data_IF_490223963428
#
_entry.id   IF_490223963428
#
_cell.length_a   1.000
_cell.length_b   1.000
_cell.length_c   1.000
_cell.angle_alpha   90.00
_cell.angle_beta   90.00
_cell.angle_gamma   90.00
#
_symmetry.space_group_name_H-M   'P 1'
#
loop_
_entity.id
_entity.type
_entity.pdbx_description
1 polymer ?
#
# COMPACT_ATOMS: atom_id res chain seq x y z
N UNK A 1 23.93 -40.27 31.43
CA UNK A 1 23.14 -40.08 31.94
C UNK A 1 21.66 -39.52 30.81
N UNK A 2 20.76 -40.23 30.72
CA UNK A 2 19.69 -39.09 29.75
C UNK A 2 18.48 -38.59 30.91
N UNK A 3 19.00 -37.19 30.98
CA UNK A 3 17.88 -36.25 31.54
C UNK A 3 17.01 -36.23 30.67
N UNK A 4 15.59 -36.90 30.70
CA UNK A 4 14.23 -36.12 29.85
C UNK A 4 14.21 -34.82 30.29
N UNK A 5 14.07 -33.47 29.81
CA UNK A 5 13.60 -32.81 30.83
C UNK A 5 12.42 -33.14 30.65
N UNK A 6 11.44 -33.31 31.64
CA UNK A 6 9.70 -33.25 31.89
C UNK A 6 9.25 -31.70 31.58
N UNK A 7 8.10 -31.90 30.69
CA UNK A 7 7.45 -30.44 30.32
C UNK A 7 6.91 -29.73 32.08
N UNK A 8 7.26 -28.32 32.27
CA UNK A 8 7.17 -27.79 33.34
C UNK A 8 5.28 -27.26 32.87
N UNK A 9 4.24 -28.25 33.97
CA UNK A 9 3.12 -27.35 34.18
C UNK A 9 3.09 -26.25 34.85
N UNK A 10 2.50 -25.02 34.57
CA UNK A 10 2.18 -24.02 35.85
C UNK A 10 0.92 -23.60 34.68
N UNK A 11 0.09 -22.85 36.07
CA UNK A 11 -1.46 -22.91 36.21
C UNK A 11 -0.89 -20.89 36.88
N UNK A 12 -1.38 -19.80 35.88
CA UNK A 12 -1.41 -18.83 35.87
C UNK A 12 -2.75 -17.80 36.23
N UNK A 13 -2.73 -17.23 37.06
CA UNK A 13 -4.43 -16.47 37.68
C UNK A 13 -3.77 -15.06 37.48
N UNK A 14 -5.19 -15.38 36.48
CA UNK A 14 -5.37 -13.31 35.59
C UNK A 14 -6.16 -13.01 36.97
N UNK A 15 -5.46 -11.55 37.60
CA UNK A 15 -6.42 -10.94 38.38
C UNK A 15 -6.18 -9.64 37.38
N UNK A 16 -7.58 -9.38 37.05
CA UNK A 16 -7.99 -7.74 36.56
C UNK A 16 -8.16 -7.42 37.74
N UNK A 17 -8.21 -5.75 37.90
CA UNK A 17 -8.40 -4.66 38.48
C UNK A 17 -9.49 -4.51 38.69
N UNK A 18 -10.53 -4.85 39.93
CA UNK A 18 -11.77 -4.26 39.86
C UNK A 18 -12.35 -3.00 39.37
N UNK A 19 -12.77 -2.50 38.62
CA UNK A 19 -13.59 -1.39 38.42
C UNK A 19 -13.23 -0.31 36.82
N UNK A 20 -12.08 -1.26 35.94
CA UNK A 20 -11.88 -0.89 34.64
C UNK A 20 -13.39 -0.57 34.01
N UNK A 21 -13.86 0.67 33.11
CA UNK A 21 -15.51 0.87 32.49
C UNK A 21 -14.84 1.36 31.31
N UNK A 22 -13.67 1.80 31.11
CA UNK A 22 -13.37 1.77 29.21
C UNK A 22 -12.03 1.18 28.65
N UNK A 23 -12.20 0.94 27.48
CA UNK A 23 -11.88 -0.15 26.44
C UNK A 23 -10.19 -0.15 26.43
N UNK A 24 -9.61 0.00 26.94
CA UNK A 24 -7.68 -0.34 26.89
C UNK A 24 -7.24 -0.34 28.49
N UNK A 25 -6.84 -1.62 28.35
CA UNK A 25 -6.45 -2.11 29.71
C UNK A 25 -5.25 -2.72 29.59
N UNK A 26 -3.94 -2.32 30.19
CA UNK A 26 -2.88 -3.29 30.18
C UNK A 26 -2.98 -4.13 31.21
N UNK A 27 -2.47 -5.78 30.64
CA UNK A 27 -2.32 -6.63 31.62
C UNK A 27 -0.85 -6.84 31.98
N UNK A 28 -0.35 -6.88 32.90
CA UNK A 28 1.25 -7.69 33.74
C UNK A 28 0.71 -8.56 33.86
N UNK A 29 1.66 -9.52 32.75
CA UNK A 29 1.99 -10.89 32.91
C UNK A 29 3.32 -10.92 33.27
N UNK A 30 3.34 -11.83 34.57
CA UNK A 30 4.86 -11.96 35.60
C UNK A 30 4.96 -13.75 35.13
N UNK A 31 5.90 -14.19 34.45
CA UNK A 31 6.47 -15.45 34.20
C UNK A 31 7.32 -15.92 35.03
N UNK A 32 7.00 -16.99 35.76
CA UNK A 32 7.95 -17.26 37.37
C UNK A 32 8.75 -18.65 36.46
N UNK A 33 9.71 -18.58 35.78
CA UNK A 33 10.95 -19.19 35.69
C UNK A 33 11.30 -20.10 36.82
N UNK A 34 11.83 -21.33 36.66
CA UNK A 34 11.94 -22.03 37.91
C UNK A 34 13.83 -21.76 38.07
N UNK A 35 14.32 -20.93 39.24
CA UNK A 35 15.30 -19.89 38.90
C UNK A 35 15.35 -18.73 39.85
N UNK A 36 15.98 -18.17 40.40
CA UNK A 36 16.12 -17.06 40.83
C UNK A 36 16.39 -15.65 40.02
N UNK A 37 15.33 -15.77 38.66
CA UNK A 37 15.26 -14.72 37.46
C UNK A 37 13.55 -14.99 37.09
N UNK A 38 13.01 -13.94 37.25
CA UNK A 38 12.10 -13.42 36.89
C UNK A 38 11.69 -12.00 35.87
N UNK A 39 11.05 -12.71 34.92
CA UNK A 39 11.30 -11.69 33.57
C UNK A 39 10.00 -10.88 33.62
N UNK A 40 9.54 -9.94 33.74
CA UNK A 40 8.33 -9.20 33.64
C UNK A 40 8.02 -8.41 32.41
N UNK A 41 7.36 -8.70 31.02
CA UNK A 41 6.97 -7.87 30.08
C UNK A 41 5.23 -7.38 30.24
N UNK A 42 5.51 -6.47 29.50
CA UNK A 42 3.95 -5.86 29.51
C UNK A 42 3.66 -5.91 28.08
N UNK A 43 2.38 -5.97 27.88
CA UNK A 43 1.18 -6.75 26.64
C UNK A 43 0.69 -5.78 26.57
N UNK A 44 0.30 -4.92 25.98
CA UNK A 44 -1.04 -4.33 25.06
C UNK A 44 -2.11 -4.53 24.89
N UNK A 45 -3.32 -5.05 25.20
CA UNK A 45 -4.64 -5.93 25.26
C UNK A 45 -5.52 -4.65 24.17
N UNK A 46 -5.75 -4.79 22.79
CA UNK A 46 -6.27 -4.38 22.21
C UNK A 46 -7.91 -4.94 22.21
N UNK A 47 -8.92 -3.95 22.90
CA UNK A 47 -10.53 -4.13 22.03
C UNK A 47 -11.35 -5.97 22.57
N UNK A 48 -11.17 -6.25 24.04
CA UNK A 48 -11.85 -7.33 24.55
C UNK A 48 -13.37 -6.88 24.71
N UNK A 49 -14.29 -7.37 24.30
CA UNK A 49 -15.51 -7.26 24.73
C UNK A 49 -16.22 -7.80 26.69
N UNK A 50 -17.02 -6.98 27.11
CA UNK A 50 -17.15 -7.25 28.38
C UNK A 50 -17.50 -9.54 28.69
N UNK A 51 -16.95 -10.33 29.33
CA UNK A 51 -16.93 -11.08 29.81
C UNK A 51 -15.97 -11.62 30.10
N UNK A 52 -16.12 -12.45 31.41
CA UNK A 52 -14.73 -13.32 32.26
C UNK A 52 -14.19 -14.45 31.37
N UNK A 53 -12.78 -14.25 30.28
CA UNK A 53 -12.51 -14.93 29.73
C UNK A 53 -11.47 -15.48 30.49
N UNK A 54 -11.04 -17.04 30.46
CA UNK A 54 -10.08 -18.05 30.46
C UNK A 54 -9.25 -17.96 29.51
N UNK A 55 -7.90 -17.41 29.04
CA UNK A 55 -7.13 -17.40 28.41
C UNK A 55 -6.24 -18.71 28.74
N UNK A 56 -6.28 -19.50 27.94
CA UNK A 56 -4.84 -20.81 28.70
C UNK A 56 -3.66 -20.23 27.76
N UNK A 57 -2.41 -19.90 28.25
CA UNK A 57 -1.23 -19.79 27.18
C UNK A 57 -0.58 -20.99 27.77
N UNK A 58 -0.44 -21.60 26.51
CA UNK A 58 0.43 -22.81 26.21
C UNK A 58 1.87 -22.18 25.57
N UNK A 59 2.63 -22.02 27.00
CA UNK A 59 4.15 -21.69 26.63
C UNK A 59 4.88 -23.44 25.97
N UNK A 60 5.63 -23.49 25.18
CA UNK A 60 5.87 -24.58 24.36
C UNK A 60 7.85 -23.76 24.29
N UNK A 61 9.11 -24.61 25.00
CA UNK A 61 10.23 -24.38 24.52
C UNK A 61 10.67 -24.66 23.26
N UNK A 62 11.21 -24.03 22.85
CA UNK A 62 11.81 -24.72 21.35
C UNK A 62 13.33 -25.46 21.42
N UNK A 63 13.39 -26.42 21.18
CA UNK A 63 14.36 -27.14 21.05
C UNK A 63 15.64 -26.93 20.17
N UNK A 64 16.46 -25.11 21.00
CA UNK A 64 17.60 -25.11 20.41
C UNK A 64 18.47 -24.71 21.06
N UNK A 65 19.72 -25.22 21.22
CA UNK A 65 20.76 -25.61 21.37
C UNK A 65 21.44 -24.56 22.43
N UNK A 66 21.17 -23.06 21.60
CA UNK A 66 21.90 -21.94 21.71
C UNK A 66 21.40 -20.91 23.36
N UNK A 67 20.97 -21.68 23.99
CA UNK A 67 20.83 -20.65 25.57
C UNK A 67 19.57 -19.98 25.52
N UNK A 68 19.42 -19.51 23.98
CA UNK A 68 18.01 -18.21 24.34
C UNK A 68 16.71 -19.18 23.55
N UNK A 69 15.71 -19.37 24.41
CA UNK A 69 14.31 -19.88 24.45
C UNK A 69 13.60 -19.15 23.56
N UNK A 70 13.49 -19.34 22.19
CA UNK A 70 11.96 -18.55 21.77
C UNK A 70 11.00 -19.24 21.87
N UNK A 71 9.85 -18.44 22.54
CA UNK A 71 8.54 -19.42 23.32
C UNK A 71 7.55 -18.81 21.95
N UNK A 72 6.74 -19.98 21.69
CA UNK A 72 5.51 -19.80 20.83
C UNK A 72 4.27 -18.97 21.92
N UNK A 73 3.74 -18.16 21.74
CA UNK A 73 2.36 -17.44 22.68
C UNK A 73 0.84 -18.10 21.82
N UNK A 74 0.58 -19.40 22.21
CA UNK A 74 -0.98 -19.27 21.57
C UNK A 74 -2.11 -18.66 22.67
N UNK A 75 -3.35 -18.28 21.97
CA UNK A 75 -4.43 -17.67 22.60
C UNK A 75 -5.46 -18.73 21.79
N UNK A 76 -6.00 -19.00 23.07
CA UNK A 76 -7.43 -20.33 22.74
C UNK A 76 -8.49 -19.64 23.36
N UNK A 77 -9.47 -18.98 22.67
CA UNK A 77 -10.58 -19.32 23.09
C UNK A 77 -11.41 -20.53 23.38
N UNK A 78 -11.99 -20.95 24.94
CA UNK A 78 -12.97 -22.01 25.47
C UNK A 78 -14.16 -21.65 25.64
N UNK A 79 -14.64 -22.94 24.86
CA UNK A 79 -16.21 -23.29 24.28
C UNK A 79 -16.79 -22.49 24.01
N UNK A 80 -18.08 -22.77 22.97
CA UNK A 80 -19.14 -22.42 22.48
C UNK A 80 -19.27 -22.31 21.18
N UNK A 81 -20.12 -23.58 20.27
CA UNK A 81 -20.07 -23.71 19.21
C UNK A 81 -19.04 -23.56 18.03
N UNK A 82 -18.57 -24.32 17.48
CA UNK A 82 -17.35 -24.29 16.06
C UNK A 82 -18.63 -24.56 14.88
N UNK A 83 -18.95 -23.00 14.37
CA UNK A 83 -18.90 -22.58 12.87
C UNK A 83 -18.28 -21.43 12.84
N UNK A 84 -17.21 -22.16 11.85
CA UNK A 84 -16.28 -21.25 11.50
C UNK A 84 -15.44 -20.15 12.15
N UNK A 85 -14.05 -20.81 12.83
CA UNK A 85 -12.88 -20.45 12.35
C UNK A 85 -11.49 -21.36 13.49
N UNK A 86 -10.88 -21.70 12.31
CA UNK A 86 -9.09 -22.45 12.32
C UNK A 86 -8.44 -21.85 11.95
N UNK A 87 -7.67 -21.07 12.55
CA UNK A 87 -6.77 -20.35 12.01
C UNK A 87 -6.23 -19.91 13.91
N UNK A 88 -5.20 -20.29 14.04
CA UNK A 88 -3.92 -20.19 15.05
C UNK A 88 -3.48 -19.34 14.33
N UNK A 89 -3.22 -18.12 14.43
CA UNK A 89 -2.08 -17.48 13.67
C UNK A 89 -1.05 -17.21 14.36
N UNK A 90 -0.05 -17.85 14.00
CA UNK A 90 1.12 -18.27 15.08
C UNK A 90 2.16 -16.55 14.48
N UNK A 91 1.71 -15.22 15.08
CA UNK A 91 2.90 -13.96 14.84
C UNK A 91 3.87 -13.89 15.80
N UNK A 92 5.10 -14.97 14.48
CA UNK A 92 6.60 -14.89 15.28
C UNK A 92 6.85 -12.83 14.69
N UNK A 93 7.13 -12.12 15.76
CA UNK A 93 7.48 -11.01 15.30
C UNK A 93 9.31 -11.30 16.09
N UNK A 94 9.99 -11.33 14.74
CA UNK A 94 11.27 -11.53 15.38
C UNK A 94 11.44 -10.06 15.46
N UNK A 95 12.32 -10.01 17.07
CA UNK A 95 12.57 -8.99 17.69
C UNK A 95 14.01 -8.52 17.48
N UNK A 96 15.03 -9.33 16.42
CA UNK A 96 16.38 -9.21 15.89
C UNK A 96 16.48 -8.40 14.80
N UNK A 97 16.42 -7.00 14.90
CA UNK A 97 16.94 -6.55 13.43
C UNK A 97 16.43 -6.66 11.99
N UNK A 98 15.33 -7.10 12.08
CA UNK A 98 14.38 -7.48 10.74
C UNK A 98 12.82 -7.43 10.75
N UNK A 99 12.80 -5.90 11.40
CA UNK A 99 11.33 -5.34 11.93
C UNK A 99 10.21 -5.65 10.49
N UNK A 100 11.03 -5.90 9.23
CA UNK A 100 10.16 -6.02 8.25
C UNK A 100 9.94 -7.12 7.72
N UNK A 101 10.21 -7.95 7.69
CA UNK A 101 9.97 -9.63 7.41
C UNK A 101 9.05 -10.47 8.11
N UNK A 102 7.39 -10.36 7.75
CA UNK A 102 6.49 -11.53 8.36
C UNK A 102 6.36 -12.40 7.57
N UNK A 103 5.27 -13.21 8.03
CA UNK A 103 5.00 -14.67 7.54
C UNK A 103 3.48 -14.60 7.50
N UNK A 104 2.57 -15.08 6.57
CA UNK A 104 1.62 -15.47 5.71
C UNK A 104 0.75 -15.91 6.54
N UNK A 105 -0.06 -16.28 6.53
CA UNK A 105 -1.63 -17.04 6.56
C UNK A 105 -2.32 -17.27 4.99
N UNK A 106 -2.14 -18.61 5.01
CA UNK A 106 -2.70 -19.16 3.40
C UNK A 106 -4.21 -19.16 3.89
N UNK A 107 -4.85 -18.69 3.04
CA UNK A 107 -6.15 -18.81 2.90
C UNK A 107 -6.54 -21.04 2.66
N UNK A 108 -7.55 -21.27 3.51
CA UNK A 108 -8.25 -22.23 3.19
C UNK A 108 -8.36 -22.41 1.54
N UNK A 109 -8.30 -23.16 0.68
CA UNK A 109 -8.35 -23.51 -0.60
C UNK A 109 -8.01 -24.84 -0.89
N UNK A 110 -8.96 -25.58 -1.57
CA UNK A 110 -8.16 -26.53 -2.32
C UNK A 110 -7.18 -26.21 -3.28
N UNK A 111 -6.18 -27.10 -2.75
CA UNK A 111 -4.83 -27.30 -3.62
C UNK A 111 -4.92 -27.80 -4.67
N UNK A 112 -5.04 -27.60 -6.02
CA UNK A 112 -5.07 -28.22 -6.98
C UNK A 112 -3.72 -29.19 -7.05
N UNK A 113 -3.82 -30.24 -6.87
CA UNK A 113 -2.30 -31.33 -7.38
C UNK A 113 -1.73 -30.98 -8.26
N UNK A 114 -0.45 -31.06 -8.68
CA UNK A 114 0.60 -30.80 -9.56
C UNK A 114 0.03 -30.78 -11.04
N UNK A 115 0.06 -30.00 -11.61
CA UNK A 115 -0.76 -30.33 -13.08
C UNK A 115 0.56 -29.97 -14.09
N UNK A 116 0.87 -31.12 -14.93
CA UNK A 116 2.02 -31.19 -15.34
C UNK A 116 1.77 -30.27 -16.64
N UNK A 117 3.51 -30.11 -17.26
CA UNK A 117 3.48 -29.07 -17.93
C UNK A 117 3.66 -29.34 -19.52
N UNK A 118 3.01 -29.21 -20.24
CA UNK A 118 3.60 -29.10 -21.74
C UNK A 118 5.32 -29.92 -22.07
N UNK A 119 6.29 -28.92 -21.64
CA UNK A 119 7.53 -28.76 -22.05
C UNK A 119 8.47 -29.73 -20.96
N UNK A 120 7.64 -29.92 -20.13
CA UNK A 120 8.23 -30.69 -18.67
C UNK A 120 8.98 -29.71 -17.73
N UNK A 121 8.88 -28.10 -18.25
CA UNK A 121 9.02 -27.23 -16.92
C UNK A 121 8.71 -27.34 -15.71
N UNK A 122 9.19 -26.81 -14.62
CA UNK A 122 8.67 -27.12 -13.29
C UNK A 122 8.18 -25.53 -13.06
N UNK A 123 7.07 -25.01 -12.18
CA UNK A 123 7.06 -23.83 -11.93
C UNK A 123 5.97 -23.44 -10.34
N UNK A 124 6.04 -22.69 -9.77
CA UNK A 124 4.66 -22.34 -8.82
C UNK A 124 4.32 -21.02 -9.60
N UNK A 125 3.23 -21.11 -8.93
CA UNK A 125 1.84 -20.37 -9.21
C UNK A 125 1.11 -19.67 -7.92
N UNK A 126 0.56 -19.19 -7.95
CA UNK A 126 -0.52 -18.64 -6.84
C UNK A 126 -0.96 -17.20 -6.82
N UNK A 127 -1.85 -16.70 -5.92
CA UNK A 127 -2.50 -15.37 -5.97
C UNK A 127 -1.97 -14.38 -4.66
N UNK A 128 -1.56 -13.53 -5.20
CA UNK A 128 -1.51 -12.66 -3.29
C UNK A 128 -3.19 -11.64 -3.34
N UNK A 129 -3.26 -11.88 -2.42
CA UNK A 129 -4.27 -10.45 -1.89
C UNK A 129 -3.90 -9.71 -0.88
N UNK A 130 -4.92 -9.02 -0.21
CA UNK A 130 -4.86 -7.90 1.15
C UNK A 130 -5.82 -7.65 1.24
N UNK A 131 -6.09 -6.90 2.85
CA UNK A 131 -7.20 -6.56 2.84
C UNK A 131 -6.91 -5.01 2.61
N UNK A 132 -7.41 -4.33 1.98
CA UNK A 132 -7.64 -2.64 2.41
C UNK A 132 -8.04 -1.93 3.33
N UNK A 133 -7.80 -0.55 3.60
CA UNK A 133 -8.48 -0.15 4.27
C UNK A 133 -9.92 0.32 4.88
N UNK A 134 -10.65 -0.36 3.92
CA UNK A 134 -11.72 -0.69 3.96
C UNK A 134 -12.43 -1.83 4.34
N UNK A 135 -11.24 -2.56 4.25
CA UNK A 135 -11.50 -3.91 4.75
C UNK A 135 -12.15 -4.93 4.06
N UNK A 136 -12.07 -4.72 2.55
CA UNK A 136 -12.72 -4.90 1.11
C UNK A 136 -10.78 -6.12 1.14
N UNK A 137 -11.39 -7.30 0.15
CA UNK A 137 -10.01 -8.31 0.15
C UNK A 137 -9.80 -8.04 -1.32
N UNK A 138 -8.47 -7.27 -1.99
CA UNK A 138 -7.89 -6.35 -2.94
C UNK A 138 -6.82 -7.18 -3.66
N UNK A 139 -6.89 -6.89 -4.79
CA UNK A 139 -5.60 -7.69 -5.49
C UNK A 139 -4.00 -7.54 -5.07
N UNK A 140 -3.19 -7.96 -5.00
CA UNK A 140 -2.00 -8.30 -4.31
C UNK A 140 -1.06 -7.40 -5.81
N UNK A 141 -1.39 -6.68 -6.40
CA UNK A 141 -1.10 -6.41 -8.16
C UNK A 141 0.99 -5.69 -7.83
N UNK A 142 1.20 -6.09 -9.11
CA UNK A 142 2.49 -5.86 -9.31
C UNK A 142 3.33 -5.04 -7.93
N UNK A 143 3.61 -7.01 -7.34
CA UNK A 143 4.46 -6.93 -6.16
C UNK A 143 5.64 -7.80 -7.12
N UNK A 144 6.40 -7.90 -6.28
CA UNK A 144 7.67 -8.28 -6.71
C UNK A 144 7.77 -9.56 -6.02
N UNK A 145 7.66 -11.15 -6.65
CA UNK A 145 7.76 -12.41 -6.11
C UNK A 145 8.79 -12.82 -6.35
N UNK A 146 9.74 -13.30 -5.35
CA UNK A 146 11.00 -13.91 -5.73
C UNK A 146 10.68 -15.83 -4.70
N UNK A 147 11.48 -16.78 -5.43
CA UNK A 147 11.47 -17.81 -5.21
C UNK A 147 12.63 -18.30 -4.04
N UNK A 148 13.01 -18.46 -2.96
CA UNK A 148 13.83 -18.45 -2.19
C UNK A 148 14.24 -20.07 -1.39
N UNK A 149 14.87 -20.62 -1.72
CA UNK A 149 15.04 -22.08 -1.12
C UNK A 149 14.77 -21.87 0.45
N UNK A 150 13.75 -22.78 1.56
CA UNK A 150 12.91 -23.10 2.30
C UNK A 150 14.46 -23.05 3.18
N UNK A 151 15.30 -23.70 3.04
CA UNK A 151 16.92 -23.82 3.98
C UNK A 151 17.32 -22.57 3.88
N UNK A 152 17.25 -21.74 3.07
CA UNK A 152 18.03 -20.07 3.06
C UNK A 152 18.87 -20.04 1.68
N UNK A 153 19.34 -19.59 1.61
CA UNK A 153 19.92 -18.95 0.38
C UNK A 153 19.45 -17.79 -0.51
N UNK A 154 19.77 -17.58 -2.03
CA UNK A 154 19.39 -16.71 -3.02
C UNK A 154 18.58 -17.02 -3.33
N UNK A 155 17.26 -16.05 -3.90
CA UNK A 155 15.99 -16.23 -4.84
C UNK A 155 16.51 -17.41 -6.30
N UNK A 156 15.95 -18.49 -6.71
CA UNK A 156 16.17 -18.85 -7.56
C UNK A 156 15.24 -18.69 -8.67
N UNK A 157 14.53 -17.75 -8.59
CA UNK A 157 13.09 -17.10 -9.72
C UNK A 157 12.61 -16.20 -9.02
N UNK A 158 12.66 -14.94 -9.87
CA UNK A 158 11.96 -13.78 -9.65
C UNK A 158 10.87 -13.29 -11.12
N UNK A 159 9.91 -12.31 -10.35
CA UNK A 159 8.83 -12.08 -11.28
C UNK A 159 8.08 -11.03 -10.73
N UNK A 160 7.23 -10.91 -10.69
CA UNK A 160 5.87 -10.00 -10.02
C UNK A 160 4.44 -10.53 -10.34
N UNK A 161 3.43 -9.83 -9.42
CA UNK A 161 2.32 -10.03 -9.73
C UNK A 161 1.76 -9.50 -10.88
N UNK A 162 0.72 -9.82 -11.50
CA UNK A 162 -0.48 -9.47 -12.74
C UNK A 162 -1.18 -8.05 -11.86
N UNK A 163 -1.79 -7.75 -12.79
CA UNK A 163 -3.24 -6.67 -11.87
C UNK A 163 -4.13 -7.61 -10.94
N UNK A 164 -4.53 -8.53 -10.92
CA UNK A 164 -5.68 -9.79 -10.35
C UNK A 164 -4.84 -10.39 -9.48
N UNK A 165 -3.39 -10.00 -9.40
CA UNK A 165 -2.63 -10.40 -7.99
C UNK A 165 -2.00 -11.83 -7.98
N UNK A 166 -1.93 -12.49 -9.49
CA UNK A 166 -1.48 -13.25 -9.97
C UNK A 166 -0.45 -13.27 -10.19
N UNK A 167 0.87 -14.55 -9.97
CA UNK A 167 2.06 -15.12 -9.94
C UNK A 167 2.45 -16.06 -10.86
N UNK A 168 3.76 -16.36 -11.59
CA UNK A 168 3.83 -17.72 -12.14
C UNK A 168 5.09 -17.40 -11.87
N UNK A 169 6.36 -18.39 -11.21
CA UNK A 169 7.76 -17.96 -11.81
C UNK A 169 7.97 -19.96 -11.62
N UNK A 170 8.62 -19.78 -13.18
CA UNK A 170 9.69 -21.20 -13.60
C UNK A 170 11.01 -21.45 -13.06
N UNK A 171 11.19 -22.52 -12.39
CA UNK A 171 12.18 -22.66 -11.71
C UNK A 171 13.36 -22.99 -12.71
N UNK A 172 14.57 -22.57 -12.56
CA UNK A 172 15.54 -22.86 -13.77
C UNK A 172 16.23 -24.01 -14.00
N UNK A 173 15.84 -24.75 -13.17
CA UNK A 173 16.55 -26.55 -13.95
C UNK A 173 15.51 -27.48 -12.80
N UNK A 174 15.35 -28.75 -13.97
CA UNK A 174 14.53 -29.82 -12.89
C UNK A 174 15.04 -30.65 -11.77
N UNK A 175 16.33 -29.72 -11.48
CA UNK A 175 16.79 -30.39 -10.22
C UNK A 175 16.38 -29.76 -9.03
N UNK A 176 15.19 -29.08 -9.46
CA UNK A 176 14.69 -27.95 -7.93
C UNK A 176 13.58 -29.01 -7.54
N UNK A 177 13.32 -30.14 -8.23
CA UNK A 177 12.53 -31.48 -7.88
C UNK A 177 12.32 -32.11 -6.37
N UNK A 178 11.52 -32.02 -5.69
CA UNK A 178 10.95 -32.23 -3.97
C UNK A 178 11.97 -31.28 -3.13
N UNK A 179 12.53 -29.87 -4.07
CA UNK A 179 12.82 -29.14 -3.00
C UNK A 179 11.65 -28.43 -2.25
N UNK A 180 11.98 -27.67 -1.48
CA UNK A 180 11.37 -26.80 -0.41
C UNK A 180 11.61 -25.24 -0.93
N UNK A 181 10.59 -24.10 -1.05
CA UNK A 181 10.56 -22.96 -1.16
C UNK A 181 9.50 -22.24 -0.71
N UNK A 182 9.94 -20.98 -0.46
CA UNK A 182 9.24 -19.87 0.00
C UNK A 182 9.20 -18.72 -0.72
N UNK A 183 7.85 -18.65 -1.22
CA UNK A 183 7.64 -17.58 -1.97
C UNK A 183 7.50 -16.06 -1.48
N UNK A 184 8.52 -15.40 -1.62
CA UNK A 184 8.61 -13.96 -0.82
C UNK A 184 8.56 -13.13 -1.71
N UNK A 185 7.65 -12.01 -1.52
CA UNK A 185 6.93 -10.86 -1.86
C UNK A 185 7.52 -9.46 -1.28
N UNK A 186 7.98 -8.53 -1.83
CA UNK A 186 8.22 -7.41 -1.81
C UNK A 186 7.53 -6.20 -1.89
N UNK A 187 6.95 -5.59 -1.38
CA UNK A 187 6.43 -4.19 -1.85
C UNK A 187 6.61 -3.13 -2.50
N UNK A 188 7.13 -3.61 -4.07
CA UNK A 188 7.84 -2.60 -4.70
C UNK A 188 7.55 -3.44 -5.78
N UNK A 189 8.72 -2.66 -7.24
CA UNK A 189 9.06 -3.78 -8.68
C UNK A 189 9.66 -2.06 -8.85
N UNK A 190 10.10 -2.33 -10.04
CA UNK A 190 11.01 -1.60 -11.18
C UNK A 190 10.52 0.41 -10.61
N UNK A 191 9.73 0.63 -10.47
CA UNK A 191 8.91 1.58 -10.57
C UNK A 191 8.86 2.47 -8.83
N UNK A 192 8.53 1.82 -8.06
CA UNK A 192 8.78 2.20 -7.07
C UNK A 192 8.75 0.96 -5.56
N UNK A 193 9.31 1.72 -4.44
CA UNK A 193 9.52 0.23 -3.59
C UNK A 193 9.01 1.13 -1.80
N UNK A 194 8.13 0.33 -1.85
CA UNK A 194 7.40 0.62 -0.01
C UNK A 194 8.49 0.28 1.09
N UNK A 195 9.63 1.30 2.08
CA UNK A 195 10.11 0.91 2.99
C UNK A 195 9.92 1.49 3.97
N UNK A 196 10.77 0.85 4.82
CA UNK A 196 11.00 2.06 6.08
C UNK A 196 13.05 1.85 6.14
N UNK A 197 13.49 2.78 6.70
CA UNK A 197 14.69 3.41 7.02
C UNK A 197 15.32 2.22 6.03
N UNK A 198 15.85 2.61 4.80
CA UNK A 198 15.98 2.15 3.56
C UNK A 198 15.85 0.23 3.31
N UNK A 199 15.14 -0.62 4.50
CA UNK A 199 14.29 -1.66 4.61
C UNK A 199 13.14 -1.89 3.43
N UNK A 200 13.06 -2.54 2.63
CA UNK A 200 11.61 -2.94 2.13
C UNK A 200 10.74 -3.70 2.78
N UNK A 201 9.46 -3.55 2.92
CA UNK A 201 8.73 -4.31 3.20
C UNK A 201 8.45 -5.69 2.72
N UNK A 202 8.92 -6.81 3.37
CA UNK A 202 8.70 -8.19 2.76
C UNK A 202 7.90 -8.98 3.51
N UNK A 203 7.23 -9.81 2.89
CA UNK A 203 6.26 -10.80 3.12
C UNK A 203 6.49 -12.52 2.79
N UNK A 204 6.65 -13.11 3.59
CA UNK A 204 7.03 -14.62 2.88
C UNK A 204 5.67 -15.47 3.26
N UNK A 205 5.34 -16.26 1.88
CA UNK A 205 4.21 -17.40 2.09
C UNK A 205 4.89 -18.41 2.87
N UNK A 206 3.59 -19.75 3.27
CA UNK A 206 4.05 -21.03 3.70
C UNK A 206 4.90 -21.60 2.68
N UNK A 207 5.69 -22.60 3.14
CA UNK A 207 6.62 -23.20 2.36
C UNK A 207 5.66 -24.48 1.05
N UNK A 208 6.19 -24.03 -0.29
CA UNK A 208 5.67 -24.95 -1.55
C UNK A 208 6.71 -25.59 -1.99
N UNK A 209 6.22 -27.23 -1.74
CA UNK A 209 7.32 -28.14 -2.67
C UNK A 209 6.62 -28.30 -4.12
N UNK A 210 8.14 -27.85 -4.77
CA UNK A 210 8.20 -28.29 -6.32
C UNK A 210 8.34 -29.78 -6.69
N UNK A 211 6.95 -29.41 -8.07
CA UNK A 211 6.99 -31.43 -8.39
C UNK A 211 7.89 -31.30 -9.64
N UNK A 212 8.58 -32.11 -10.57
CA UNK A 212 8.93 -32.61 -11.28
C UNK A 212 7.92 -31.90 -13.10
N UNK A 213 8.46 -31.26 -13.76
CA UNK A 213 7.46 -31.17 -15.28
C UNK A 213 6.01 -30.29 -14.54
N UNK A 214 5.61 -30.16 -13.80
CA UNK A 214 4.21 -29.28 -13.53
C UNK A 214 4.38 -27.80 -12.53
N UNK A 215 3.11 -27.79 -12.85
CA UNK A 215 3.01 -26.16 -12.20
C UNK A 215 2.31 -26.74 -10.92
N UNK A 216 3.13 -26.25 -9.68
CA UNK A 216 2.34 -26.12 -8.36
C UNK A 216 1.93 -25.54 -7.93
N UNK A 217 0.50 -25.16 -7.34
CA UNK A 217 -0.05 -23.72 -6.76
C UNK A 217 -0.13 -24.30 -5.84
N UNK A 218 0.54 -22.52 -5.07
CA UNK A 218 0.54 -21.98 -3.70
C UNK A 218 -0.93 -21.54 -3.12
N UNK A 219 -1.77 -21.44 -3.91
CA UNK A 219 -3.38 -20.68 -3.60
C UNK A 219 -2.93 -19.77 -3.46
N UNK A 220 -4.32 -19.42 -2.87
CA UNK A 220 -4.41 -17.95 -2.08
C UNK A 220 -3.99 -17.16 -1.34
N UNK A 221 -2.74 -16.22 -1.05
CA UNK A 221 -2.16 -16.30 -0.31
C UNK A 221 -2.08 -14.32 -0.02
N UNK A 222 -2.75 -14.63 1.54
CA UNK A 222 -3.63 -13.13 1.85
C UNK A 222 -2.23 -12.57 2.93
N UNK A 223 -2.56 -11.13 3.10
CA UNK A 223 -1.56 -10.59 3.72
C UNK A 223 -2.51 -10.52 4.95
N UNK A 224 -2.25 -10.89 6.34
CA UNK A 224 -3.11 -10.76 7.72
C UNK A 224 -3.37 -9.59 7.93
N UNK A 225 -4.90 -9.65 8.39
CA UNK A 225 -4.93 -7.80 9.33
C UNK A 225 -3.66 -7.35 10.23
N UNK A 226 -4.06 -6.48 10.38
CA UNK A 226 -3.12 -5.64 12.06
C UNK A 226 -1.77 -5.68 12.27
N UNK A 227 -1.07 -6.03 10.50
CA UNK A 227 0.45 -6.08 10.36
C UNK A 227 1.03 -4.64 9.85
N UNK A 228 2.04 -4.08 9.98
CA UNK A 228 2.52 -3.14 9.69
C UNK A 228 3.05 -3.01 7.91
N UNK A 229 3.34 -4.57 7.46
CA UNK A 229 3.20 -5.03 6.01
C UNK A 229 1.87 -4.98 5.73
N UNK A 230 0.59 -5.17 6.25
CA UNK A 230 -0.55 -4.87 5.40
C UNK A 230 -1.45 -3.81 5.27
N UNK A 231 -0.33 -2.70 5.98
CA UNK A 231 -0.51 -1.17 6.75
C UNK A 231 0.34 -0.59 5.23
N UNK A 232 1.21 -1.06 4.74
CA UNK A 232 2.27 -0.10 3.69
C UNK A 232 1.67 -1.39 2.46
N UNK A 233 1.16 -1.83 2.57
CA UNK A 233 0.31 -2.57 0.86
C UNK A 233 -0.84 -2.04 0.43
N UNK A 234 -1.75 -1.40 1.94
CA UNK A 234 -2.63 -0.10 1.21
C UNK A 234 -2.12 0.99 0.20
N UNK A 235 -0.66 1.73 0.82
CA UNK A 235 0.38 2.14 0.10
C UNK A 235 0.32 1.92 -1.16
N UNK A 236 1.21 0.90 -1.35
CA UNK A 236 1.38 0.19 -2.41
C UNK A 236 0.17 0.02 -3.47
N UNK A 237 -1.00 -0.75 -2.97
CA UNK A 237 -2.42 -0.61 -3.72
C UNK A 237 -2.57 0.52 -4.05
N UNK A 238 -2.45 1.67 -3.37
CA UNK A 238 -2.88 3.35 -3.69
C UNK A 238 -1.66 3.80 -5.29
N UNK A 239 -0.56 3.66 -4.79
CA UNK A 239 0.31 4.12 -5.81
C UNK A 239 0.08 2.55 -7.00
N UNK A 240 0.00 1.98 -6.98
CA UNK A 240 -0.59 0.94 -8.16
C UNK A 240 -1.34 1.30 -9.21
N UNK A 241 -2.10 2.46 -8.16
CA UNK A 241 -3.10 2.60 -9.52
C UNK A 241 -2.28 3.54 -10.74
N UNK A 242 -1.60 4.57 -10.23
CA UNK A 242 -0.76 5.21 -11.10
C UNK A 242 -0.83 4.37 -12.36
N UNK A 243 0.63 3.49 -11.96
CA UNK A 243 0.40 2.30 -13.01
C UNK A 243 -0.53 1.72 -13.84
N UNK A 244 -1.80 1.41 -13.54
CA UNK A 244 -3.28 1.44 -14.28
C UNK A 244 -3.50 2.18 -15.14
N UNK A 245 -3.70 3.86 -14.49
CA UNK A 245 -3.88 4.46 -15.56
C UNK A 245 -2.91 5.10 -16.86
N UNK A 246 -2.06 4.78 -16.41
CA UNK A 246 -0.72 5.04 -17.68
C UNK A 246 -1.09 3.92 -18.23
N UNK A 247 -0.76 2.49 -18.07
CA UNK A 247 -0.92 1.41 -18.94
C UNK A 247 -2.41 1.51 -19.84
N UNK A 248 -3.60 0.96 -18.78
CA UNK A 248 -5.07 1.30 -19.33
C UNK A 248 -5.05 2.20 -20.59
N UNK A 249 -3.87 3.33 -21.02
CA UNK A 249 -3.97 4.53 -22.04
C UNK A 249 -2.62 4.33 -22.72
N UNK A 250 -1.50 2.99 -22.93
CA UNK A 250 -0.89 2.85 -23.49
C UNK A 250 0.07 3.76 -23.46
N UNK A 251 0.38 4.77 -22.47
CA UNK A 251 1.33 5.88 -22.31
C UNK A 251 2.69 4.84 -22.58
N UNK A 252 3.63 5.72 -22.58
CA UNK A 252 5.02 5.38 -22.56
C UNK A 252 5.44 5.75 -21.41
N UNK A 253 5.92 4.84 -20.42
CA UNK A 253 6.87 4.85 -19.15
C UNK A 253 8.08 4.57 -18.84
N UNK A 254 8.79 4.87 -19.84
CA UNK A 254 10.34 4.49 -20.08
C UNK A 254 11.05 5.86 -19.16
N UNK A 255 10.41 6.47 -18.74
CA UNK A 255 10.87 7.78 -18.15
C UNK A 255 10.78 7.44 -16.31
N UNK A 256 10.08 6.51 -16.42
CA UNK A 256 9.43 6.67 -14.91
C UNK A 256 10.84 5.19 -13.97
N UNK A 257 11.32 6.32 -13.22
CA UNK A 257 12.25 5.46 -12.30
C UNK A 257 11.95 5.29 -11.42
N UNK A 258 12.63 4.04 -10.37
CA UNK A 258 11.96 3.87 -8.81
C UNK A 258 11.62 4.75 -8.04
N UNK A 259 10.71 5.17 -7.40
CA UNK A 259 10.87 5.87 -6.49
C UNK A 259 10.83 5.12 -5.06
N UNK A 260 11.41 5.59 -4.15
CA UNK A 260 11.49 5.39 -2.92
C UNK A 260 9.81 5.76 -2.02
N UNK A 261 9.23 5.15 -1.17
CA UNK A 261 7.93 5.21 -0.49
C UNK A 261 8.37 5.20 1.25
N UNK A 262 8.95 6.05 1.55
CA UNK A 262 9.15 5.84 3.10
C UNK A 262 8.13 6.09 4.14
N UNK A 263 8.09 4.55 5.00
CA UNK A 263 6.66 5.11 5.94
C UNK A 263 6.72 3.98 7.07
N UNK A 264 6.62 4.17 8.41
CA UNK A 264 6.19 5.41 8.61
C UNK A 264 7.68 6.42 8.43
N UNK A 265 6.85 7.52 8.10
CA UNK A 265 7.67 9.01 8.12
C UNK A 265 7.89 9.35 9.49
N UNK A 266 8.09 10.55 9.42
CA UNK A 266 7.94 11.97 10.33
C UNK A 266 6.79 13.10 9.54
N UNK A 267 6.47 12.91 8.30
CA UNK A 267 5.62 14.24 7.61
C UNK A 267 5.30 13.69 6.07
N UNK A 268 4.29 14.12 5.78
CA UNK A 268 3.57 14.05 3.93
C UNK A 268 4.16 14.55 3.39
N UNK A 269 5.25 14.47 2.37
CA UNK A 269 5.99 15.20 1.13
C UNK A 269 7.08 14.50 0.44
N UNK A 270 7.04 14.71 -0.54
CA UNK A 270 7.68 14.74 -1.51
C UNK A 270 9.33 15.45 -1.81
N UNK A 271 10.43 14.52 -1.47
CA UNK A 271 12.08 14.93 -2.18
C UNK A 271 12.64 14.10 -2.77
N UNK A 272 12.87 14.20 -3.95
CA UNK A 272 14.36 14.09 -4.43
C UNK A 272 14.10 12.22 -4.95
N UNK A 273 12.91 11.83 -5.39
CA UNK A 273 12.71 10.82 -5.75
C UNK A 273 12.56 9.84 -4.50
N UNK A 274 11.83 10.51 -3.25
CA UNK A 274 11.32 9.76 -1.91
C UNK A 274 10.03 10.22 -1.92
N UNK A 275 9.14 9.81 -2.18
CA UNK A 275 7.69 10.10 -1.29
C UNK A 275 7.67 9.66 0.56
N UNK A 276 7.45 10.50 1.53
CA UNK A 276 7.23 10.50 2.79
C UNK A 276 6.30 10.54 3.21
N UNK A 277 5.76 9.45 3.69
CA UNK A 277 3.92 9.38 4.67
C UNK A 277 4.03 9.26 5.80
N UNK A 278 3.03 9.46 6.54
CA UNK A 278 2.28 9.45 8.23
C UNK A 278 1.74 8.72 8.51
N UNK A 279 0.54 8.40 7.50
CA UNK A 279 -0.90 7.72 7.30
C UNK A 279 -0.89 6.97 5.81
N UNK A 280 -0.97 5.41 6.10
CA UNK A 280 -0.84 3.89 5.15
C UNK A 280 -2.12 4.40 4.69
N UNK A 281 -3.18 4.79 5.61
CA UNK A 281 -4.81 4.74 4.81
C UNK A 281 -5.52 5.82 3.93
N UNK A 282 -4.63 7.05 3.96
CA UNK A 282 -4.85 8.34 3.54
C UNK A 282 -4.74 8.04 1.41
N UNK A 283 -5.53 7.62 1.25
CA UNK A 283 -5.13 7.37 -0.32
C UNK A 283 -5.13 8.79 -1.24
N UNK A 284 -5.54 9.83 -1.01
CA UNK A 284 -5.90 11.22 -1.09
C UNK A 284 -4.03 11.90 -1.08
N UNK A 285 -3.84 11.72 0.22
CA UNK A 285 -2.51 12.38 0.35
C UNK A 285 -1.56 11.17 -0.29
N UNK A 286 -1.69 9.66 0.09
CA UNK A 286 -0.49 9.26 -0.80
C UNK A 286 -0.38 9.47 -2.52
N UNK A 287 -1.53 10.04 -3.16
CA UNK A 287 -1.71 9.79 -4.27
C UNK A 287 -1.69 11.38 -4.89
N UNK A 288 -1.53 12.22 -3.72
CA UNK A 288 -0.89 13.78 -4.22
C UNK A 288 0.57 13.76 -4.11
N UNK A 289 0.98 12.76 -2.75
CA UNK A 289 2.53 12.99 -3.00
C UNK A 289 3.55 12.01 -3.88
N UNK A 290 2.45 11.10 -4.37
CA UNK A 290 3.17 10.18 -5.59
C UNK A 290 2.58 10.84 -6.73
N UNK A 291 1.97 12.24 -6.74
CA UNK A 291 1.61 12.87 -7.99
C UNK A 291 2.65 14.09 -8.14
N UNK A 292 3.67 14.18 -7.25
CA UNK A 292 4.84 14.81 -7.27
C UNK A 292 5.89 14.43 -7.82
N UNK A 293 6.42 12.92 -7.19
CA UNK A 293 7.13 12.35 -8.08
C UNK A 293 6.63 12.02 -9.73
N UNK A 294 5.62 11.79 -9.78
CA UNK A 294 5.17 11.59 -11.27
C UNK A 294 5.62 12.99 -12.20
N UNK A 295 4.73 14.12 -11.63
CA UNK A 295 5.21 15.42 -12.05
C UNK A 295 6.96 15.71 -12.00
N UNK A 296 7.96 15.34 -11.02
CA UNK A 296 9.08 15.66 -11.21
C UNK A 296 10.09 14.71 -12.48
N UNK A 297 9.29 13.20 -11.82
CA UNK A 297 9.97 12.40 -13.12
C UNK A 297 9.74 12.42 -14.36
N UNK A 298 8.45 12.75 -15.25
CA UNK A 298 7.78 12.37 -16.30
C UNK A 298 7.81 13.73 -16.69
N UNK A 299 7.80 14.78 -16.21
CA UNK A 299 7.79 16.25 -17.00
C UNK A 299 8.61 17.28 -16.96
N UNK A 300 9.33 17.86 -17.62
CA UNK A 300 10.00 18.88 -17.47
C UNK A 300 10.14 20.41 -17.00
N UNK A 301 9.07 19.71 -15.99
CA UNK A 301 8.40 21.12 -15.12
C UNK A 301 8.89 21.59 -14.19
N UNK A 302 8.86 22.81 -13.66
CA UNK A 302 9.70 24.08 -12.40
C UNK A 302 8.33 23.56 -11.12
N UNK A 303 8.57 22.63 -10.84
CA UNK A 303 8.33 22.36 -9.22
C UNK A 303 8.54 23.31 -8.05
N UNK A 304 7.63 24.04 -7.58
CA UNK A 304 7.77 24.91 -6.13
C UNK A 304 7.85 23.93 -5.02
N UNK A 305 8.47 24.54 -4.33
CA UNK A 305 8.70 23.69 -3.21
C UNK A 305 8.00 24.60 -1.80
N UNK A 306 7.76 24.49 -0.44
CA UNK A 306 7.34 25.37 0.59
C UNK A 306 6.43 24.99 1.04
N UNK A 307 5.85 25.61 2.13
CA UNK A 307 4.93 25.47 3.82
C UNK A 307 3.71 25.67 2.45
N UNK A 308 2.55 25.07 2.17
CA UNK A 308 1.68 25.48 2.02
C UNK A 308 0.27 24.37 2.20
N UNK A 309 -1.30 25.06 2.27
CA UNK A 309 -2.22 24.78 2.41
C UNK A 309 -3.63 24.89 1.25
N UNK A 310 -4.06 24.11 0.99
CA UNK A 310 -4.75 24.07 -0.45
C UNK A 310 -5.48 25.09 -0.82
N UNK A 311 -6.28 25.99 0.05
CA UNK A 311 -7.07 27.31 0.06
C UNK A 311 -6.09 28.79 -0.03
N UNK A 312 -4.50 28.70 -0.01
CA UNK A 312 -4.23 29.83 0.45
C UNK A 312 -3.89 30.30 -1.24
N UNK A 313 -2.78 31.91 -0.95
CA UNK A 313 -2.35 32.06 -2.59
C UNK A 313 -0.93 31.95 -2.32
N UNK A 314 -0.19 31.10 -3.50
CA UNK A 314 1.10 31.25 -3.32
C UNK A 314 1.81 31.29 -4.66
N UNK A 315 3.23 31.69 -5.15
CA UNK A 315 3.88 31.37 -6.77
C UNK A 315 2.92 30.95 -7.47
N UNK A 316 2.47 31.42 -8.85
CA UNK A 316 1.80 30.18 -9.41
C UNK A 316 2.64 28.73 -10.02
N UNK A 317 4.16 28.67 -9.46
CA UNK A 317 5.07 27.50 -9.60
C UNK A 317 4.49 26.70 -8.46
N UNK A 318 4.42 27.07 -7.58
CA UNK A 318 3.97 26.06 -6.47
C UNK A 318 2.38 25.74 -6.25
N UNK A 319 1.28 26.88 -6.47
CA UNK A 319 0.42 26.46 -6.86
C UNK A 319 -0.12 25.15 -7.89
N UNK A 320 0.89 25.23 -8.93
CA UNK A 320 0.97 24.68 -10.44
C UNK A 320 1.13 22.81 -9.90
N UNK A 321 2.08 22.92 -8.98
CA UNK A 321 2.84 21.71 -8.42
C UNK A 321 1.94 20.91 -7.50
N UNK A 322 1.54 21.63 -6.97
CA UNK A 322 0.87 21.10 -6.01
C UNK A 322 -0.55 20.65 -6.32
N UNK A 323 -1.10 21.78 -7.54
CA UNK A 323 -2.52 21.56 -8.03
C UNK A 323 -2.51 20.04 -9.03
N UNK A 324 -1.07 20.04 -9.24
CA UNK A 324 -1.21 18.67 -10.25
C UNK A 324 -1.25 17.62 -9.55
N UNK A 325 -0.64 17.74 -8.54
CA UNK A 325 -0.13 16.55 -8.12
C UNK A 325 -1.52 15.81 -6.93
N UNK A 326 -2.53 16.78 -6.59
CA UNK A 326 -3.65 16.82 -6.34
C UNK A 326 -4.84 16.33 -7.45
N UNK A 327 -4.62 17.10 -8.77
CA UNK A 327 -5.46 16.31 -9.73
C UNK A 327 -5.03 15.04 -10.27
N UNK A 328 -3.19 14.76 -10.12
CA UNK A 328 -3.42 13.02 -11.03
C UNK A 328 -3.56 12.40 -9.97
N UNK A 329 -4.04 12.54 -8.22
CA UNK A 329 -4.09 12.24 -7.01
C UNK A 329 -5.94 11.45 -7.53
N UNK A 330 -6.38 12.17 -8.29
CA UNK A 330 -7.62 12.52 -8.88
C UNK A 330 -7.87 11.44 -9.68
N UNK A 331 -7.01 11.83 -10.96
CA UNK A 331 -6.69 10.89 -12.17
C UNK A 331 -7.21 9.28 -11.74
N UNK A 332 -6.12 8.79 -10.79
CA UNK A 332 -6.00 7.74 -10.27
C UNK A 332 -7.28 6.47 -9.84
N UNK A 333 -7.70 7.86 -8.67
CA UNK A 333 -8.61 7.07 -7.61
C UNK A 333 -10.26 7.17 -7.55
N UNK A 334 -10.30 8.79 -8.65
CA UNK A 334 -11.84 8.58 -8.50
C UNK A 334 -12.52 8.72 -9.97
N UNK A 335 -13.49 8.38 -9.73
CA UNK A 335 -14.33 7.92 -11.29
C UNK A 335 -14.72 9.12 -12.13
N UNK A 336 -14.39 9.64 -12.88
CA UNK A 336 -14.62 10.77 -14.12
C UNK A 336 -15.57 10.67 -14.32
N UNK A 337 -17.05 9.91 -13.87
CA UNK A 337 -18.07 10.56 -13.54
C UNK A 337 -18.61 10.73 -12.37
N UNK A 338 -18.12 11.06 -11.25
CA UNK A 338 -18.67 11.03 -10.11
C UNK A 338 -18.72 12.37 -9.73
N UNK A 339 -20.16 12.87 -9.89
CA UNK A 339 -20.34 13.91 -9.46
C UNK A 339 -20.37 14.51 -8.09
N UNK A 340 -19.75 14.12 -7.25
CA UNK A 340 -19.13 14.72 -6.00
C UNK A 340 -17.43 13.98 -5.72
N UNK A 341 -16.71 14.09 -6.47
CA UNK A 341 -15.17 14.14 -6.89
C UNK A 341 -14.92 14.77 -5.67
N UNK A 342 -14.15 13.90 -4.91
CA UNK A 342 -13.66 14.77 -3.15
C UNK A 342 -12.61 13.89 -3.01
N UNK A 343 -11.47 14.65 -2.07
CA UNK A 343 -10.91 14.40 -1.49
C UNK A 343 -11.36 13.77 0.13
N UNK A 344 -10.72 12.88 1.06
CA UNK A 344 -11.36 12.49 2.42
C UNK A 344 -10.06 13.02 3.63
N UNK A 345 -9.16 13.19 3.08
CA UNK A 345 -7.64 13.52 4.22
C UNK A 345 -7.24 14.47 3.66
N UNK A 346 -6.45 14.85 2.94
CA UNK A 346 -6.23 15.66 2.46
C UNK A 346 -5.56 17.19 2.84
N UNK A 347 -6.79 17.76 3.44
CA UNK A 347 -7.02 18.73 4.01
C UNK A 347 -8.01 18.80 4.86
N UNK A 348 -7.21 17.76 6.04
CA UNK A 348 -8.38 17.93 7.79
C UNK A 348 -9.06 19.03 8.43
N UNK A 349 -8.89 20.24 8.46
CA UNK A 349 -10.16 21.33 8.53
C UNK A 349 -10.86 21.64 7.49
N UNK A 350 -10.72 21.48 6.11
CA UNK A 350 -11.99 21.54 4.96
C UNK A 350 -12.36 20.45 4.44
N UNK A 351 -12.09 18.96 5.26
CA UNK A 351 -12.12 17.69 4.50
C UNK A 351 -14.03 17.74 4.73
N UNK A 352 -14.21 16.97 3.74
CA UNK A 352 -14.13 16.19 2.33
C UNK A 352 -14.05 17.71 1.44
N UNK A 353 -12.91 17.84 0.61
CA UNK A 353 -12.69 18.86 -0.12
C UNK A 353 -12.90 18.47 -1.61
N UNK A 354 -14.20 19.21 -2.35
CA UNK A 354 -14.52 18.70 -3.42
C UNK A 354 -14.02 19.63 -5.03
N UNK A 355 -13.61 19.16 -5.53
CA UNK A 355 -12.78 19.31 -6.94
C UNK A 355 -13.88 20.33 -7.98
N UNK A 356 -15.16 19.53 -8.09
CA UNK A 356 -16.01 20.07 -8.70
C UNK A 356 -15.98 21.17 -8.45
N UNK A 357 -16.25 21.74 -7.48
CA UNK A 357 -16.53 23.05 -6.32
C UNK A 357 -15.90 23.57 -5.26
N UNK A 358 -15.19 24.58 -5.90
CA UNK A 358 -14.18 25.32 -5.08
C UNK A 358 -14.56 26.74 -4.20
N UNK A 359 -14.63 26.73 -3.27
CA UNK A 359 -15.44 27.94 -2.40
C UNK A 359 -14.94 29.12 -3.20
N UNK A 360 -16.05 29.88 -2.58
CA UNK A 360 -15.59 31.70 -3.19
C UNK A 360 -14.75 32.09 -2.49
N UNK A 361 -14.29 31.83 -1.61
CA UNK A 361 -13.72 32.36 -0.21
C UNK A 361 -12.06 31.85 -0.51
N UNK A 362 -11.79 30.65 -1.94
CA UNK A 362 -10.58 30.49 -1.47
C UNK A 362 -9.84 31.78 -2.88
N UNK A 363 -8.76 31.70 -2.70
CA UNK A 363 -7.77 32.25 -3.62
C UNK A 363 -8.35 32.31 -4.80
N UNK A 364 -8.71 33.08 -5.73
CA UNK A 364 -9.47 33.17 -6.80
C UNK A 364 -8.34 33.53 -8.15
N UNK A 365 -7.21 32.72 -8.38
CA UNK A 365 -6.18 32.89 -9.55
C UNK A 365 -5.67 31.39 -9.32
N UNK A 366 -4.57 31.62 -10.27
CA UNK A 366 -3.67 30.20 -10.67
C UNK A 366 -2.97 30.44 -9.69
N UNK A 367 -2.54 30.63 -8.63
CA UNK A 367 -1.70 30.97 -7.70
C UNK A 367 -2.67 30.06 -6.03
N UNK A 368 -3.35 29.24 -6.70
CA UNK A 368 -4.05 28.55 -5.31
C UNK A 368 -4.04 27.11 -6.47
N UNK A 369 -3.60 26.16 -5.21
CA UNK A 369 -3.32 24.40 -5.53
C UNK A 369 -5.22 24.02 -5.80
N UNK A 370 -6.08 24.63 -5.68
CA UNK A 370 -7.21 23.67 -5.23
C UNK A 370 -7.96 24.35 -6.23
N UNK A 371 -7.87 25.69 -7.42
CA UNK A 371 -8.44 26.04 -8.17
C UNK A 371 -7.34 25.17 -9.63
N UNK A 372 -6.67 25.31 -9.29
CA UNK A 372 -5.02 24.50 -10.35
C UNK A 372 -5.73 23.08 -10.37
N UNK A 373 -6.06 22.23 -9.37
CA UNK A 373 -6.36 21.19 -9.40
C UNK A 373 -7.87 21.20 -10.19
N UNK A 374 -8.94 21.89 -9.30
CA UNK A 374 -10.31 21.82 -10.41
C UNK A 374 -10.14 22.59 -11.58
N UNK A 375 -9.48 23.44 -12.39
CA UNK A 375 -9.39 23.68 -13.78
C UNK A 375 -8.40 22.64 -14.55
N UNK A 376 -7.94 21.84 -13.59
CA UNK A 376 -7.25 20.53 -14.76
C UNK A 376 -8.50 19.25 -14.52
N UNK A 377 -8.82 19.11 -13.03
CA UNK A 377 -10.16 18.44 -13.19
C UNK A 377 -11.44 18.25 -14.09
N UNK A 378 -11.90 19.70 -14.30
CA UNK A 378 -12.97 20.04 -15.48
C UNK A 378 -12.75 19.92 -16.76
N UNK A 379 -11.26 19.40 -17.36
CA UNK A 379 -10.66 19.12 -18.89
C UNK A 379 -10.71 17.41 -18.50
N UNK A 380 -10.50 16.91 -17.81
CA UNK A 380 -10.64 15.46 -17.62
C UNK A 380 -12.08 15.15 -17.12
N UNK A 381 -12.69 15.57 -16.46
CA UNK A 381 -14.17 14.68 -16.05
C UNK A 381 -14.92 14.52 -17.28
N UNK A 382 -15.80 13.53 -17.29
CA UNK A 382 -17.07 13.70 -18.02
C UNK A 382 -18.13 13.90 -17.98
N UNK A 383 -18.45 14.04 -16.28
CA UNK A 383 -19.57 14.91 -15.82
C UNK A 383 -19.53 16.52 -16.19
N UNK A 384 -20.55 16.68 -17.31
CA UNK A 384 -20.64 18.46 -17.36
C UNK A 384 -21.34 19.28 -16.17
N UNK A 385 -20.52 19.84 -15.66
CA UNK A 385 -21.56 20.73 -14.50
C UNK A 385 -21.16 22.38 -15.29
N UNK A 386 -21.75 23.17 -14.71
CA UNK A 386 -21.87 24.52 -15.58
C UNK A 386 -21.55 25.14 -16.92
N UNK A 387 -20.17 25.23 -17.12
CA UNK A 387 -19.33 25.71 -18.49
C UNK A 387 -18.46 24.18 -18.76
N UNK A 388 -18.58 23.17 -18.56
CA UNK A 388 -17.92 22.18 -18.96
C UNK A 388 -18.52 21.53 -20.42
N UNK A 389 -17.46 22.41 -21.13
CA UNK A 389 -17.56 21.65 -22.78
C UNK A 389 -16.40 20.67 -22.68
N UNK A 390 -15.83 20.71 -22.25
CA UNK A 390 -15.26 18.95 -22.79
C UNK A 390 -14.24 18.30 -21.75
N UNK A 391 -14.02 17.25 -22.23
CA UNK A 391 -13.93 15.90 -21.56
C UNK A 391 -13.13 14.91 -22.38
N UNK A 392 -11.37 15.65 -21.59
CA UNK A 392 -10.16 14.64 -22.01
C UNK A 392 -9.84 13.56 -21.66
N UNK A 393 -9.34 12.82 -22.50
CA UNK A 393 -8.85 11.85 -21.53
C UNK A 393 -7.30 12.17 -21.36
N UNK A 394 -6.90 11.51 -20.26
CA UNK A 394 -5.40 11.54 -19.56
C UNK A 394 -4.40 11.40 -20.18
N UNK A 395 -4.25 11.13 -21.15
CA UNK A 395 -3.05 10.67 -22.22
C UNK A 395 -2.92 12.03 -22.88
N UNK A 396 -3.91 12.75 -23.39
CA UNK A 396 -4.23 14.13 -24.01
C UNK A 396 -3.64 14.76 -22.91
N UNK A 397 -3.78 15.06 -22.31
CA UNK A 397 -3.86 16.17 -20.77
C UNK A 397 -1.82 15.68 -20.68
N UNK A 398 -1.63 14.93 -20.20
CA UNK A 398 -0.13 14.13 -20.00
C UNK A 398 0.80 14.83 -21.21
N UNK A 399 -0.02 14.12 -22.61
CA UNK A 399 1.22 14.88 -24.10
C UNK A 399 1.08 16.35 -23.60
N UNK A 400 0.01 17.14 -23.18
CA UNK A 400 0.06 18.95 -23.23
C UNK A 400 1.42 18.91 -21.94
N UNK A 401 1.32 18.07 -20.83
CA UNK A 401 2.26 18.67 -19.70
C UNK A 401 3.42 18.29 -20.25
N UNK A 402 3.85 17.15 -21.28
CA UNK A 402 5.28 17.30 -21.35
C UNK A 402 6.10 18.20 -22.67
N UNK A 403 4.64 18.31 -23.28
CA UNK A 403 5.40 19.49 -24.65
C UNK A 403 5.67 20.50 -23.94
N UNK A 404 5.52 21.15 -22.82
CA UNK A 404 5.53 22.52 -22.49
C UNK A 404 7.03 22.65 -22.03
N UNK A 405 7.77 23.02 -22.27
CA UNK A 405 9.46 23.60 -21.65
C UNK A 405 8.86 24.25 -20.33
N UNK A 406 9.46 23.64 -18.74
CA UNK A 406 9.52 24.08 -17.75
C UNK A 406 7.72 24.67 -17.19
N UNK A 407 6.85 24.05 -17.37
CA UNK A 407 5.53 24.19 -17.10
C UNK A 407 5.55 24.36 -15.30
N UNK A 408 5.05 25.21 -15.13
CA UNK A 408 4.55 26.75 -13.24
C UNK A 408 3.65 27.05 -13.47
N UNK A 409 2.98 26.93 -14.08
CA UNK A 409 1.27 27.61 -14.47
C UNK A 409 0.44 27.29 -15.02
N UNK A 410 -0.72 27.41 -14.89
CA UNK A 410 -1.75 27.07 -15.45
C UNK A 410 -1.93 28.49 -17.00
N UNK A 411 -0.92 29.55 -16.87
CA UNK A 411 -0.82 30.56 -17.76
C UNK A 411 0.30 29.82 -18.71
N UNK A 412 1.30 29.00 -18.07
CA UNK A 412 2.41 28.29 -19.43
C UNK A 412 1.41 27.06 -19.49
N UNK A 413 0.99 26.52 -19.11
CA UNK A 413 -0.06 25.30 -19.53
C UNK A 413 -0.73 25.36 -20.82
N UNK A 414 -1.80 26.88 -20.48
CA UNK A 414 -2.50 27.25 -21.89
C UNK A 414 -1.78 27.97 -22.93
N UNK A 415 -0.29 28.11 -22.74
CA UNK A 415 0.29 28.52 -24.06
C UNK A 415 0.49 27.62 -24.85
N UNK A 416 0.63 26.17 -24.13
CA UNK A 416 1.05 25.00 -24.53
C UNK A 416 -0.61 24.76 -25.83
N UNK A 417 -1.13 24.36 -24.88
CA UNK A 417 -2.97 23.84 -25.05
C UNK A 417 -3.36 24.63 -26.07
N UNK A 418 -3.65 25.93 -26.07
CA UNK A 418 -4.11 26.85 -27.06
C UNK A 418 -4.05 26.78 -29.00
N UNK A 419 -2.63 25.53 -29.19
CA UNK A 419 -1.88 26.30 -29.85
C UNK A 419 -2.81 24.33 -30.89
N UNK A 420 -2.70 23.28 -29.99
CA UNK A 420 -3.87 22.24 -30.33
C UNK A 420 -5.00 22.28 -30.59
N UNK A 421 -5.96 23.25 -29.55
CA UNK A 421 -7.28 23.62 -29.90
C UNK A 421 -8.14 24.29 -30.90
N UNK A 422 -9.13 22.98 -31.48
CA UNK A 422 -10.34 24.25 -32.36
C UNK A 422 -10.83 25.55 -31.79
N UNK A 423 -11.61 26.34 -32.07
CA UNK A 423 -12.09 27.13 -32.05
C UNK A 423 -13.21 27.06 -31.36
N UNK A 424 -13.60 25.84 -31.24
CA UNK A 424 -15.02 25.74 -30.26
C UNK A 424 -14.36 25.23 -29.10
N UNK A 425 -13.48 24.15 -29.58
CA UNK A 425 -12.63 23.74 -28.17
C UNK A 425 -11.76 24.80 -27.14
N UNK A 426 -11.10 25.77 -27.82
CA UNK A 426 -10.53 27.12 -27.43
C UNK A 426 -11.81 27.58 -26.59
N UNK A 427 -12.82 27.95 -26.73
CA UNK A 427 -14.17 28.94 -25.93
C UNK A 427 -14.66 27.87 -24.43
N UNK A 428 -14.93 26.50 -24.95
CA UNK A 428 -15.34 25.51 -24.12
C UNK A 428 -14.19 25.36 -22.96
N UNK A 429 -12.47 25.46 -23.39
CA UNK A 429 -11.84 25.42 -22.36
C UNK A 429 -11.57 26.51 -21.63
N UNK A 430 -11.39 27.73 -21.90
CA UNK A 430 -11.18 29.07 -21.27
C UNK A 430 -12.86 29.30 -20.57
N UNK A 431 -13.84 28.48 -20.61
CA UNK A 431 -15.79 28.98 -19.79
C UNK A 431 -14.96 27.59 -18.54
N UNK A 432 -14.84 26.48 -18.53
CA UNK A 432 -14.64 25.35 -18.24
C UNK A 432 -13.15 26.23 -16.85
N UNK A 433 -11.83 26.89 -17.07
CA UNK A 433 -10.93 27.66 -16.44
C UNK A 433 -11.63 28.64 -15.65
N UNK A 434 -12.43 29.07 -16.42
CA UNK A 434 -13.08 30.40 -15.53
C UNK A 434 -14.09 30.42 -14.42
N UNK A 435 -14.54 28.68 -15.00
CA UNK A 435 -15.75 28.70 -13.59
C UNK A 435 -14.78 28.18 -12.56
N UNK A 436 -13.69 27.45 -12.44
CA UNK A 436 -12.90 26.89 -11.49
C UNK A 436 -11.99 28.49 -10.83
N UNK A 437 -12.55 29.50 -11.35
CA UNK A 437 -11.89 30.83 -10.50
C UNK A 437 -10.90 30.90 -11.21
N UNK A 438 -10.29 30.43 -12.48
CA UNK A 438 -8.96 30.94 -12.99
C UNK A 438 -8.72 31.97 -14.18
N UNK A 439 -8.52 32.95 -14.38
CA UNK A 439 -8.77 34.39 -15.08
C UNK A 439 -7.57 33.76 -16.46
N UNK A 440 -7.59 33.42 -17.14
CA UNK A 440 -6.19 32.92 -18.21
C UNK A 440 -6.31 33.78 -19.34
N UNK A 441 -5.01 34.47 -19.57
CA UNK A 441 -4.55 35.61 -20.50
C UNK A 441 -4.99 35.68 -21.86
#
# INVERSE_FOLDING_TARGET
MNTSAQPVQGSLELQLPSGLSSASGSARVSIALQGNQSQTERYLLHGAPRGRQAAQLIYRPSDNADGFSRGRIYLLEREGRIEGLTTAQAIEADSGSSKNLFRAARLPGVLDGPIPTPDGSSAIKGRLAWYDAAGALAAGRYVTVELVPAGGGNPVAKGATDPDGNFQLTLPDASAEGKAFLPRFTLGNERWLVKTSDKPYVWEAPEVTAAAGSIVDAGDLVLPKGLPSSEAAWIHGTVSKALDAFASRNIDIGWWKQIGIEWPSGGDYYSWGEVNLTEPHQWDVIGHEFGHAIFFTGTNSQAGGGQHKIDECYTSSLAFSEGWATFFGGVCHLDRADTDARFQFLVPRRAPIRIENVPADVCMTEKNEWRVSAALWDLYDSNPDGADGVAYDFDRIWAWMRKGNRMGSLTNFWSVIKKDLTAEELAAVRASMQQSGVVLP
#
